data_IF_840656482826
#
_entry.id   IF_840656482826
#
_cell.length_a   1.000
_cell.length_b   1.000
_cell.length_c   1.000
_cell.angle_alpha   90.00
_cell.angle_beta   90.00
_cell.angle_gamma   90.00
#
_symmetry.space_group_name_H-M   'P 1'
#
loop_
_entity.id
_entity.type
_entity.pdbx_description
1 polymer ?
#
# COMPACT_ATOMS: atom_id res chain seq x y z
N UNK A 1 -6.35 -17.46 7.04
CA UNK A 1 -5.76 -16.50 6.79
C UNK A 1 -5.72 -14.96 7.61
N UNK A 2 -4.38 -14.53 8.32
CA UNK A 2 -4.64 -13.03 9.07
C UNK A 2 -5.66 -12.13 9.04
N UNK A 3 -6.43 -11.99 7.68
CA UNK A 3 -7.54 -11.12 7.42
C UNK A 3 -8.76 -11.78 7.49
N UNK A 4 -9.01 -13.02 7.63
CA UNK A 4 -10.06 -13.66 7.11
C UNK A 4 -10.35 -14.11 5.64
N UNK A 5 -11.17 -13.88 5.20
CA UNK A 5 -11.30 -13.92 4.00
C UNK A 5 -10.68 -12.82 2.55
N UNK A 6 -10.40 -11.89 2.95
CA UNK A 6 -9.53 -10.62 2.37
C UNK A 6 -7.87 -11.01 2.02
N UNK A 7 -7.56 -9.99 1.14
CA UNK A 7 -6.50 -10.33 0.75
C UNK A 7 -5.47 -9.00 0.74
N UNK A 8 -4.94 -8.50 1.57
CA UNK A 8 -3.84 -7.27 1.38
C UNK A 8 -3.21 -8.14 0.66
N UNK A 9 -2.72 -6.55 -0.44
CA UNK A 9 -1.65 -7.06 -1.15
C UNK A 9 0.08 -7.17 -0.97
N UNK A 10 0.12 -6.46 0.52
CA UNK A 10 1.63 -7.47 1.17
C UNK A 10 1.27 -7.48 2.42
N UNK A 11 1.49 -8.29 3.32
CA UNK A 11 1.63 -8.35 4.86
C UNK A 11 2.84 -9.10 5.32
N UNK A 12 3.83 -8.82 5.96
CA UNK A 12 4.74 -9.03 6.97
C UNK A 12 4.37 -8.84 8.28
N UNK A 13 4.43 -10.09 8.76
CA UNK A 13 4.32 -10.52 10.51
C UNK A 13 5.44 -10.98 11.01
N UNK A 14 6.05 -10.35 12.56
CA UNK A 14 7.23 -10.32 12.82
C UNK A 14 6.41 -12.03 13.44
N UNK A 15 7.07 -13.26 13.82
CA UNK A 15 7.02 -14.24 14.12
C UNK A 15 7.07 -14.05 15.37
N UNK A 16 5.99 -14.62 16.54
CA UNK A 16 6.42 -14.47 17.96
C UNK A 16 7.50 -14.56 18.70
N UNK A 17 8.52 -15.41 18.45
CA UNK A 17 9.86 -15.97 18.94
C UNK A 17 10.74 -15.04 18.62
N UNK A 18 10.38 -13.91 17.45
CA UNK A 18 11.27 -12.81 17.13
C UNK A 18 11.07 -11.52 17.20
N UNK A 19 10.14 -11.23 18.02
CA UNK A 19 9.44 -10.06 18.89
C UNK A 19 10.57 -9.72 19.72
N UNK A 20 11.45 -10.07 20.42
CA UNK A 20 12.65 -9.46 21.07
C UNK A 20 13.04 -8.34 20.11
N UNK A 21 13.27 -8.72 18.81
CA UNK A 21 13.93 -7.40 17.98
C UNK A 21 13.05 -6.40 17.94
N UNK A 22 13.21 -5.60 17.85
CA UNK A 22 12.45 -4.26 17.32
C UNK A 22 12.07 -3.86 16.21
N UNK A 23 11.87 -4.82 15.38
CA UNK A 23 11.34 -4.97 14.02
C UNK A 23 9.71 -5.08 14.04
N UNK A 24 9.48 -4.19 12.95
CA UNK A 24 8.19 -3.64 12.25
C UNK A 24 6.86 -4.53 11.88
N UNK A 25 5.82 -4.98 12.11
CA UNK A 25 4.86 -5.43 11.61
C UNK A 25 4.62 -4.77 9.78
N UNK A 26 4.31 -5.16 8.82
CA UNK A 26 4.06 -4.29 7.69
C UNK A 26 2.86 -4.79 6.88
N UNK A 27 2.26 -3.83 6.64
CA UNK A 27 1.04 -3.79 5.51
C UNK A 27 0.81 -2.97 4.59
N UNK A 28 1.41 -3.44 3.42
CA UNK A 28 0.89 -2.48 1.90
C UNK A 28 -0.14 -2.79 1.42
N UNK A 29 -0.88 -1.68 0.97
CA UNK A 29 -1.69 -1.85 -0.29
C UNK A 29 -1.43 -1.24 -1.56
N UNK A 30 -1.15 -1.42 -2.74
CA UNK A 30 -0.89 -1.53 -3.89
C UNK A 30 -2.32 -1.08 -4.51
N UNK A 31 -1.95 0.30 -5.29
CA UNK A 31 -2.72 0.55 -6.31
C UNK A 31 -2.11 1.27 -7.48
N UNK A 32 -2.72 0.50 -8.77
CA UNK A 32 -2.62 1.26 -10.56
C UNK A 32 -3.26 2.01 -10.41
N UNK A 33 -3.02 3.32 -11.43
CA UNK A 33 -3.46 4.68 -12.23
C UNK A 33 -2.77 4.29 -13.63
N UNK A 34 -3.54 3.99 -14.44
CA UNK A 34 -2.96 3.80 -16.00
C UNK A 34 -2.83 5.76 -16.43
N UNK A 35 -1.87 5.41 -17.45
CA UNK A 35 -1.40 7.05 -18.06
C UNK A 35 -2.71 7.50 -18.76
N UNK A 36 -3.48 7.31 -19.03
CA UNK A 36 -4.81 7.44 -20.01
C UNK A 36 -5.92 7.84 -18.87
N UNK A 37 -5.89 7.59 -17.52
CA UNK A 37 -6.73 8.33 -16.31
C UNK A 37 -6.26 9.89 -16.16
N UNK A 38 -4.64 9.66 -16.13
CA UNK A 38 -3.94 10.97 -16.11
C UNK A 38 -3.50 12.27 -17.29
N UNK A 39 -4.08 11.39 -17.97
CA UNK A 39 -3.54 12.03 -19.87
C UNK A 39 -2.54 12.72 -19.81
N UNK A 40 -1.78 12.27 -19.48
CA UNK A 40 -0.17 12.31 -19.30
C UNK A 40 0.81 10.88 -19.98
N UNK A 41 1.70 11.43 -20.95
CA UNK A 41 2.95 10.43 -20.96
C UNK A 41 3.57 9.86 -19.90
N UNK A 42 4.04 8.59 -20.44
CA UNK A 42 4.98 8.26 -19.10
C UNK A 42 6.31 8.99 -18.86
N UNK A 43 6.83 9.45 -20.31
CA UNK A 43 7.90 10.88 -19.42
C UNK A 43 7.29 11.88 -18.76
N UNK A 44 6.36 12.42 -18.91
CA UNK A 44 5.98 13.76 -18.57
C UNK A 44 5.82 13.07 -16.90
N UNK A 45 4.94 12.10 -16.78
CA UNK A 45 5.00 11.68 -15.04
C UNK A 45 6.19 10.94 -14.80
N UNK A 46 6.98 10.81 -15.38
CA UNK A 46 8.73 10.12 -14.58
C UNK A 46 9.63 11.46 -14.30
N UNK A 47 8.87 12.97 -14.64
CA UNK A 47 9.89 14.20 -14.10
C UNK A 47 8.90 14.63 -13.18
N UNK A 48 7.54 14.38 -13.03
CA UNK A 48 6.98 14.76 -12.18
C UNK A 48 7.54 14.77 -10.27
N UNK A 49 7.50 15.67 -9.84
CA UNK A 49 7.44 15.26 -8.32
C UNK A 49 6.55 14.15 -7.51
N UNK A 50 6.86 13.68 -6.36
CA UNK A 50 5.98 13.24 -5.65
C UNK A 50 5.23 14.10 -4.93
N UNK A 51 4.74 15.18 -4.82
CA UNK A 51 3.91 16.12 -4.16
C UNK A 51 2.59 16.42 -5.53
N UNK A 52 3.68 16.73 -6.96
CA UNK A 52 2.52 16.87 -7.94
C UNK A 52 1.81 15.59 -8.45
N UNK A 53 2.59 14.40 -8.23
CA UNK A 53 2.16 13.14 -8.55
C UNK A 53 0.83 13.00 -7.48
N UNK A 54 0.59 13.72 -6.12
CA UNK A 54 -0.22 13.59 -5.40
C UNK A 54 -1.75 14.36 -5.35
N UNK A 55 -1.33 15.13 -6.57
CA UNK A 55 -2.25 16.15 -6.58
C UNK A 55 -3.44 16.04 -7.77
N UNK A 56 -2.58 14.63 -8.61
CA UNK A 56 -3.35 14.18 -9.61
C UNK A 56 -4.72 13.45 -9.15
N UNK A 57 -6.02 13.85 -9.80
CA UNK A 57 -7.35 13.29 -8.93
C UNK A 57 -7.17 12.24 -9.16
N UNK A 58 -6.99 11.12 -10.26
CA UNK A 58 -6.69 9.05 -10.15
C UNK A 58 -6.13 9.34 -9.10
N UNK A 59 -5.10 9.94 -8.85
CA UNK A 59 -3.63 9.61 -7.84
C UNK A 59 -4.53 9.39 -6.49
N UNK A 60 -4.85 10.74 -6.21
CA UNK A 60 -5.24 10.77 -4.79
C UNK A 60 -6.41 9.92 -4.77
N UNK A 61 -7.60 9.76 -5.86
CA UNK A 61 -8.87 9.01 -5.24
C UNK A 61 -8.34 7.21 -5.30
N UNK A 62 -7.43 6.60 -5.81
CA UNK A 62 -6.35 5.82 -5.55
C UNK A 62 -5.97 5.46 -4.00
N UNK A 63 -5.24 6.66 -3.85
CA UNK A 63 -4.48 6.58 -2.66
C UNK A 63 -5.43 6.19 -1.31
N UNK A 64 -6.97 7.40 -1.42
CA UNK A 64 -7.96 7.36 -0.56
C UNK A 64 -8.55 6.19 -0.34
N UNK A 65 -8.24 5.40 -1.33
CA UNK A 65 -9.27 4.00 -1.48
C UNK A 65 -8.22 2.72 -0.67
N UNK A 66 -6.90 2.98 -0.82
CA UNK A 66 -5.99 2.19 -0.39
C UNK A 66 -6.08 2.72 1.29
N UNK A 67 -6.16 3.89 1.52
CA UNK A 67 -6.33 4.15 3.18
C UNK A 67 -7.07 3.33 3.50
N UNK A 68 -8.80 3.48 3.53
CA UNK A 68 -10.11 2.77 3.90
C UNK A 68 -9.59 1.39 3.83
N UNK A 69 -8.96 0.07 2.49
CA UNK A 69 -8.79 -0.20 2.98
C UNK A 69 -7.92 -1.07 3.95
N UNK A 70 -6.50 -0.40 4.04
CA UNK A 70 -5.94 -0.46 5.36
C UNK A 70 -6.60 -0.36 6.53
N UNK A 71 -7.21 0.56 6.67
CA UNK A 71 -7.74 1.21 7.83
C UNK A 71 -8.62 -0.31 8.22
N UNK A 72 -9.18 -0.78 7.48
CA UNK A 72 -10.12 -1.73 7.69
C UNK A 72 -9.38 -3.35 8.16
N UNK A 73 -8.09 -3.39 8.30
CA UNK A 73 -6.92 -4.28 7.82
C UNK A 73 -6.28 -4.31 8.98
N UNK A 74 -5.86 -3.08 9.34
CA UNK A 74 -5.39 -2.63 10.50
C UNK A 74 -6.11 -3.25 11.66
N UNK A 75 -8.18 -2.82 11.59
CA UNK A 75 -8.17 -3.00 12.88
C UNK A 75 -8.38 -4.38 12.98
N UNK A 76 -8.73 -5.29 11.95
CA UNK A 76 -8.76 -6.71 12.07
C UNK A 76 -7.52 -7.61 12.71
N UNK A 77 -6.10 -7.00 12.00
CA UNK A 77 -4.66 -7.23 12.80
C UNK A 77 -4.67 -6.93 14.10
N UNK A 78 -5.19 -5.59 14.83
CA UNK A 78 -5.34 -5.15 16.02
C UNK A 78 -6.19 -5.69 16.72
N UNK A 79 -7.35 -6.35 16.34
CA UNK A 79 -8.36 -7.56 17.06
C UNK A 79 -7.80 -8.84 17.03
N UNK A 80 -6.63 -8.97 16.32
CA UNK A 80 -6.22 -10.38 16.43
C UNK A 80 -4.94 -10.40 17.66
N UNK A 81 -4.14 -9.68 16.76
CA UNK A 81 -3.06 -9.76 17.55
C UNK A 81 -2.77 -8.62 18.90
N UNK A 82 -3.41 -7.68 19.01
CA UNK A 82 -3.58 -6.19 19.96
C UNK A 82 -2.20 -5.98 20.29
N UNK A 83 -1.97 -5.94 21.65
CA UNK A 83 -0.42 -5.54 22.12
C UNK A 83 0.96 -5.80 21.05
N UNK A 84 1.34 -7.06 21.19
CA UNK A 84 2.27 -7.18 20.75
C UNK A 84 2.26 -7.43 19.12
N UNK A 85 1.23 -6.31 18.30
CA UNK A 85 1.58 -5.96 17.13
C UNK A 85 2.35 -4.92 16.86
N UNK A 86 3.48 -4.43 16.13
CA UNK A 86 3.53 -2.96 15.85
C UNK A 86 3.65 -2.65 14.36
N UNK A 87 2.58 -2.60 13.96
CA UNK A 87 2.03 -2.21 12.42
C UNK A 87 2.03 -0.74 11.95
N UNK A 88 3.14 -0.93 11.01
CA UNK A 88 3.22 0.44 9.87
C UNK A 88 2.35 -0.23 8.79
N UNK A 89 2.17 0.57 7.75
CA UNK A 89 0.81 0.57 6.79
C UNK A 89 1.59 1.70 5.76
N UNK A 90 1.45 1.20 4.46
CA UNK A 90 1.38 1.85 3.58
C UNK A 90 1.17 1.99 2.43
N UNK A 91 0.56 3.04 1.85
CA UNK A 91 -0.32 3.35 0.83
C UNK A 91 0.50 3.29 -0.46
N UNK A 92 0.71 2.58 -1.46
CA UNK A 92 1.64 2.95 -2.58
C UNK A 92 0.89 2.93 -4.01
N UNK A 93 1.27 3.91 -4.67
CA UNK A 93 0.18 4.08 -5.77
C UNK A 93 1.37 4.25 -7.18
N UNK A 94 1.18 3.22 -7.89
CA UNK A 94 1.78 3.34 -9.34
C UNK A 94 0.92 4.23 -10.39
N UNK A 95 1.76 5.39 -10.96
CA UNK A 95 0.95 5.85 -12.05
C UNK A 95 1.64 5.68 -13.40
N UNK A 96 0.93 4.81 -14.47
CA UNK A 96 1.74 4.50 -15.61
C UNK A 96 2.47 3.27 -15.64
N UNK A 97 2.99 2.44 -16.05
CA UNK A 97 3.67 1.65 -16.41
C UNK A 97 4.73 1.71 -17.85
N UNK A 98 6.05 1.49 -18.04
CA UNK A 98 6.66 1.57 -19.17
C UNK A 98 7.24 0.21 -19.55
N UNK A 99 7.20 -0.72 -18.51
CA UNK A 99 7.30 -1.79 -18.40
C UNK A 99 7.21 -2.77 -17.19
N UNK A 100 7.04 -4.00 -16.96
CA UNK A 100 7.34 -4.62 -15.61
C UNK A 100 7.15 -5.87 -15.92
N UNK A 101 8.25 -6.90 -15.54
CA UNK A 101 7.96 -8.34 -16.03
C UNK A 101 8.85 -8.85 -14.29
N UNK A 102 8.35 -10.17 -14.40
CA UNK A 102 8.55 -11.38 -12.76
C UNK A 102 8.45 -12.28 -13.20
N UNK A 103 9.44 -13.23 -12.16
CA UNK A 103 9.71 -14.68 -11.90
C UNK A 103 9.34 -14.92 -10.49
#
# INVERSE_FOLDING_TARGET
>A
PALGRRYGDLIMLVRPDKRQYQILDILIEFKYVPLGKVKLTGEQVKNMSREELRQLKPVKAAADEAEQQLSTYKQTLTERYGNILRLRTYTVVAVGYDRLVWQ
#
